data_IF_427827369534
#
_entry.id   IF_427827369534
#
_cell.length_a   1.000
_cell.length_b   1.000
_cell.length_c   1.000
_cell.angle_alpha   90.00
_cell.angle_beta   90.00
_cell.angle_gamma   90.00
#
_symmetry.space_group_name_H-M   'P 1'
#
loop_
_entity.id
_entity.type
_entity.pdbx_description
1 polymer ?
#
# COMPACT_ATOMS: atom_id res chain seq x y z
N UNK A 1 58.92 50.39 23.41
CA UNK A 1 58.40 50.14 21.99
C UNK A 1 57.70 48.52 22.36
N UNK A 2 56.20 48.44 22.84
CA UNK A 2 55.86 47.57 22.71
C UNK A 2 54.86 46.66 21.88
N UNK A 3 55.48 46.19 21.12
CA UNK A 3 54.71 45.25 19.65
C UNK A 3 53.54 43.90 20.22
N UNK A 4 52.37 44.86 20.29
CA UNK A 4 51.01 43.85 20.49
C UNK A 4 50.48 43.61 19.17
N UNK A 5 50.82 42.05 18.97
CA UNK A 5 50.41 41.23 18.29
C UNK A 5 48.88 40.63 18.47
N UNK A 6 47.77 41.01 17.34
CA UNK A 6 46.41 40.81 17.77
C UNK A 6 46.29 39.70 17.06
N UNK A 7 45.98 38.46 17.49
CA UNK A 7 45.07 37.19 16.86
C UNK A 7 43.80 37.29 16.71
N UNK A 8 43.59 37.13 15.03
CA UNK A 8 42.38 37.30 14.57
C UNK A 8 41.78 35.71 14.60
N UNK A 9 41.02 35.24 15.66
CA UNK A 9 40.07 34.06 15.06
C UNK A 9 39.13 34.27 14.15
N UNK A 10 39.78 33.34 12.86
CA UNK A 10 38.49 32.90 12.21
C UNK A 10 37.94 32.16 12.54
N UNK A 11 36.72 32.73 12.65
CA UNK A 11 35.95 31.76 13.23
C UNK A 11 35.10 30.95 11.74
N UNK A 12 35.33 30.04 11.45
CA UNK A 12 34.69 28.69 10.44
C UNK A 12 32.94 28.43 10.51
N UNK A 13 32.38 29.60 9.93
CA UNK A 13 30.96 28.91 9.90
C UNK A 13 30.61 27.54 8.95
N UNK A 14 30.43 26.53 9.90
CA UNK A 14 30.23 25.17 8.96
C UNK A 14 28.56 25.50 8.78
N UNK A 15 28.96 25.84 7.55
CA UNK A 15 27.38 25.35 6.65
C UNK A 15 26.99 24.50 6.88
N UNK A 16 26.07 23.67 7.40
CA UNK A 16 25.60 22.59 7.23
C UNK A 16 24.66 22.52 5.48
N UNK A 17 24.77 21.45 5.02
CA UNK A 17 24.11 21.62 3.75
C UNK A 17 22.62 21.56 4.34
N UNK A 18 22.08 22.60 3.56
CA UNK A 18 20.12 22.60 3.80
C UNK A 18 20.36 21.48 3.07
N UNK A 19 19.70 19.99 3.74
CA UNK A 19 18.98 19.34 3.08
C UNK A 19 18.05 19.70 2.32
N UNK A 20 17.95 19.50 0.94
CA UNK A 20 16.69 19.89 0.15
C UNK A 20 15.89 19.01 -0.22
N UNK A 21 14.36 19.67 0.36
CA UNK A 21 13.50 18.33 0.74
C UNK A 21 12.54 18.35 -0.50
N UNK A 22 13.00 17.48 -0.79
CA UNK A 22 12.06 16.77 -2.07
C UNK A 22 10.86 17.34 -2.38
N UNK A 23 10.38 17.60 -3.43
CA UNK A 23 9.43 18.35 -3.20
C UNK A 23 8.17 17.58 -4.25
N UNK A 24 7.14 17.09 -3.35
CA UNK A 24 5.97 16.03 -4.11
C UNK A 24 5.33 16.70 -3.28
N UNK A 25 4.54 17.26 -4.47
CA UNK A 25 3.07 18.16 -4.35
C UNK A 25 1.73 17.46 -3.82
N UNK A 26 1.42 16.22 -4.33
CA UNK A 26 0.30 15.21 -4.46
C UNK A 26 0.72 14.76 -2.16
N UNK A 27 2.13 14.61 -1.91
CA UNK A 27 2.36 14.17 -0.76
C UNK A 27 2.06 15.39 0.17
N UNK A 28 2.71 16.80 -0.57
CA UNK A 28 2.01 17.57 0.74
C UNK A 28 0.75 18.08 0.72
N UNK A 29 -0.20 17.87 -0.55
CA UNK A 29 -1.41 17.88 -0.27
C UNK A 29 -2.03 16.72 0.68
N UNK A 30 -1.80 15.55 0.33
CA UNK A 30 -2.43 14.55 1.47
C UNK A 30 -2.00 14.83 2.98
N UNK A 31 -0.85 15.39 3.25
CA UNK A 31 -0.29 15.54 4.48
C UNK A 31 -1.09 16.49 5.27
N UNK A 32 -1.17 17.67 4.74
CA UNK A 32 -2.06 18.92 4.84
C UNK A 32 -3.19 18.86 5.02
N UNK A 33 -4.16 17.76 4.12
CA UNK A 33 -5.68 17.35 4.28
C UNK A 33 -6.28 16.20 5.04
N UNK A 34 -5.16 15.19 5.50
CA UNK A 34 -5.41 13.93 5.81
C UNK A 34 -4.65 13.46 7.21
N UNK A 35 -3.92 14.15 7.30
CA UNK A 35 -2.88 13.66 8.67
C UNK A 35 -3.05 14.76 9.49
N UNK A 36 -3.16 14.60 10.68
CA UNK A 36 -3.13 15.47 11.89
C UNK A 36 -1.99 15.89 12.30
N UNK A 37 -1.84 16.99 13.48
CA UNK A 37 -0.47 17.30 14.16
C UNK A 37 0.12 16.21 14.39
N UNK A 38 -0.73 15.14 15.32
CA UNK A 38 -0.46 14.15 16.49
C UNK A 38 0.04 12.96 15.07
N UNK A 39 -0.44 12.71 13.91
CA UNK A 39 -0.24 11.56 13.08
C UNK A 39 -0.92 10.40 13.14
N UNK A 40 -2.47 10.93 13.16
CA UNK A 40 -3.33 10.46 12.71
C UNK A 40 -3.81 10.73 11.05
N UNK A 41 -3.77 9.49 10.67
CA UNK A 41 -4.66 9.85 9.54
C UNK A 41 -6.39 9.91 9.32
N UNK A 42 -6.82 10.86 8.58
CA UNK A 42 -8.34 11.08 8.33
C UNK A 42 -8.89 10.46 8.03
N UNK A 43 -9.71 9.70 7.48
CA UNK A 43 -10.85 9.60 6.42
C UNK A 43 -12.22 10.65 6.58
N UNK A 44 -12.42 11.68 5.91
CA UNK A 44 -13.41 12.63 6.16
C UNK A 44 -15.02 12.26 5.73
N UNK A 45 -14.84 11.25 4.66
CA UNK A 45 -16.16 10.25 4.34
C UNK A 45 -17.62 10.41 4.99
N UNK A 46 -18.30 10.73 4.68
CA UNK A 46 -20.13 10.88 5.29
C UNK A 46 -19.78 11.31 6.79
N UNK A 47 -18.64 12.71 7.20
CA UNK A 47 -18.52 12.97 8.00
C UNK A 47 -18.16 12.32 9.60
N UNK A 48 -17.80 10.96 9.14
CA UNK A 48 -17.45 9.83 10.29
C UNK A 48 -16.23 10.38 10.65
N UNK A 49 -15.06 10.77 10.09
CA UNK A 49 -13.78 10.85 10.19
C UNK A 49 -12.83 10.25 11.15
N UNK A 50 -13.19 8.74 10.30
CA UNK A 50 -12.98 7.13 10.89
C UNK A 50 -11.26 7.58 10.44
N UNK A 51 -10.39 6.70 10.98
CA UNK A 51 -8.97 6.27 10.49
C UNK A 51 -8.95 4.48 10.64
N UNK A 52 -8.59 3.62 9.53
CA UNK A 52 -8.06 2.62 9.41
C UNK A 52 -6.83 2.35 9.58
N UNK A 53 -6.58 1.21 9.97
CA UNK A 53 -5.15 0.95 9.73
C UNK A 53 -4.28 0.85 8.18
N UNK A 54 -5.23 0.59 7.38
CA UNK A 54 -4.93 0.84 6.00
C UNK A 54 -4.17 2.03 5.92
N UNK A 55 -5.40 3.39 6.01
CA UNK A 55 -4.39 4.76 5.94
C UNK A 55 -3.13 4.67 6.34
N UNK A 56 -3.03 4.53 7.88
CA UNK A 56 -1.68 4.86 8.50
C UNK A 56 -0.64 3.87 7.72
N UNK A 57 -0.92 2.99 7.52
CA UNK A 57 0.31 2.08 6.76
C UNK A 57 0.47 2.86 5.36
N UNK A 58 -0.59 3.00 4.21
CA UNK A 58 -0.30 3.80 3.24
C UNK A 58 0.76 4.85 3.45
N UNK A 59 0.22 6.05 4.65
CA UNK A 59 1.33 7.29 4.95
C UNK A 59 2.54 6.83 5.41
N UNK A 60 2.76 6.37 6.03
CA UNK A 60 3.81 5.32 6.24
C UNK A 60 4.87 5.31 5.29
N UNK A 61 4.70 4.26 4.21
CA UNK A 61 4.72 4.29 2.86
C UNK A 61 5.38 5.66 2.02
N UNK A 62 4.24 6.79 1.94
CA UNK A 62 4.43 7.50 1.20
C UNK A 62 5.64 8.46 2.11
N UNK A 63 5.34 8.84 3.29
CA UNK A 63 6.35 9.34 4.21
C UNK A 63 7.48 8.91 4.22
N UNK A 64 8.09 7.69 3.80
CA UNK A 64 8.93 6.60 3.49
C UNK A 64 9.58 7.45 2.32
N UNK A 65 8.92 7.51 1.07
CA UNK A 65 9.22 7.38 -0.27
C UNK A 65 9.64 8.86 -0.36
N UNK A 66 9.27 9.87 0.52
CA UNK A 66 9.29 11.04 0.18
C UNK A 66 10.65 11.56 1.68
N UNK A 67 11.49 10.62 1.70
CA UNK A 67 12.27 10.98 3.54
C UNK A 67 11.58 11.59 4.07
N UNK A 68 10.64 12.12 4.51
CA UNK A 68 9.85 12.42 5.30
C UNK A 68 10.05 11.81 6.79
N UNK A 69 10.79 11.50 7.30
CA UNK A 69 11.24 11.11 8.61
C UNK A 69 10.41 11.48 9.76
N UNK A 70 10.01 12.81 9.82
CA UNK A 70 9.52 13.54 10.89
C UNK A 70 7.77 12.58 10.75
N UNK A 71 7.38 12.92 9.86
CA UNK A 71 5.70 12.51 9.42
C UNK A 71 5.36 11.02 10.01
N UNK A 72 7.02 10.25 9.06
CA UNK A 72 6.71 9.02 9.61
C UNK A 72 6.67 8.36 11.02
N UNK A 73 7.64 9.20 12.00
CA UNK A 73 7.92 8.86 13.08
C UNK A 73 6.52 9.31 13.70
N UNK A 74 5.81 10.14 13.52
CA UNK A 74 4.56 10.91 14.26
C UNK A 74 3.46 9.53 14.16
N UNK A 75 3.22 9.12 12.58
CA UNK A 75 2.22 8.19 12.18
C UNK A 75 2.28 6.75 13.01
N UNK A 76 3.86 7.03 13.45
CA UNK A 76 4.47 4.89 13.70
C UNK A 76 3.75 5.37 14.88
N UNK A 77 3.94 6.27 16.12
CA UNK A 77 3.73 6.17 17.24
C UNK A 77 2.18 6.59 17.89
N UNK A 78 1.72 7.09 16.60
CA UNK A 78 0.29 7.22 16.64
C UNK A 78 -0.38 5.62 16.91
N UNK A 79 0.20 5.76 15.69
CA UNK A 79 -0.55 4.09 14.72
C UNK A 79 -0.34 2.80 16.48
N UNK A 80 0.60 2.78 17.19
CA UNK A 80 1.14 2.09 17.96
C UNK A 80 0.60 2.61 19.17
N UNK A 81 0.43 3.78 19.56
CA UNK A 81 -0.25 4.27 20.90
C UNK A 81 -1.92 3.76 20.66
N UNK A 82 -2.29 3.76 19.33
CA UNK A 82 -4.20 3.80 19.20
C UNK A 82 -4.50 2.49 18.47
N UNK A 83 -3.86 2.15 17.94
CA UNK A 83 -4.25 0.88 17.04
C UNK A 83 -3.83 -0.20 17.81
N UNK A 84 -2.48 -0.61 18.11
CA UNK A 84 -1.80 -1.35 18.57
C UNK A 84 -1.61 -1.34 20.10
N UNK A 85 -2.64 -0.97 21.02
CA UNK A 85 -2.35 -0.69 22.47
C UNK A 85 -0.98 -0.41 22.99
N UNK A 86 0.33 0.57 22.30
CA UNK A 86 1.30 1.27 22.65
C UNK A 86 1.65 0.20 22.85
N UNK A 87 2.08 -0.83 22.26
CA UNK A 87 2.57 -2.02 21.71
C UNK A 87 2.42 -3.18 20.16
N UNK A 88 3.43 -2.33 19.48
CA UNK A 88 3.54 -3.47 17.74
C UNK A 88 3.75 -4.54 18.22
N UNK A 89 4.89 -5.15 18.75
CA UNK A 89 5.53 -6.04 19.22
C UNK A 89 4.39 -7.04 19.30
N UNK A 90 3.58 -6.49 20.42
CA UNK A 90 2.59 -6.98 21.31
C UNK A 90 1.46 -7.69 20.89
N UNK A 91 1.28 -6.64 19.85
CA UNK A 91 -0.60 -6.78 19.43
C UNK A 91 -0.72 -5.75 18.06
N UNK A 92 -1.23 -6.69 16.68
CA UNK A 92 -1.64 -6.52 15.81
C UNK A 92 -2.70 -5.24 15.61
N UNK A 93 -2.21 -3.85 15.09
CA UNK A 93 -3.15 -2.96 14.33
C UNK A 93 -4.94 -3.28 14.36
N UNK A 94 -5.42 -2.82 15.18
CA UNK A 94 -6.95 -2.41 15.10
C UNK A 94 -7.38 -2.21 13.59
N UNK A 95 -8.56 -2.62 12.91
CA UNK A 95 -8.36 -1.95 11.76
C UNK A 95 -9.35 -0.81 11.43
N UNK A 96 -9.68 -0.45 12.85
CA UNK A 96 -10.80 0.59 12.61
C UNK A 96 -10.76 1.61 13.72
N UNK A 97 -10.80 2.57 14.02
CA UNK A 97 -10.57 3.44 14.57
C UNK A 97 -11.54 5.00 14.88
N UNK A 98 -12.46 5.55 15.38
CA UNK A 98 -13.33 6.68 15.53
C UNK A 98 -14.19 7.18 16.58
N UNK A 99 -14.88 7.92 16.10
CA UNK A 99 -15.99 8.10 17.30
C UNK A 99 -17.22 7.07 17.72
N UNK A 100 -16.75 6.30 19.04
CA UNK A 100 -17.64 5.51 19.67
C UNK A 100 -19.38 6.21 19.55
N UNK A 101 -20.23 5.16 20.29
CA UNK A 101 -21.44 5.82 20.28
C UNK A 101 -22.09 6.56 21.56
N UNK A 102 -21.11 6.38 22.66
CA UNK A 102 -20.93 6.97 23.78
C UNK A 102 -20.37 8.44 22.99
N UNK A 103 -19.86 8.91 22.41
CA UNK A 103 -19.24 10.32 21.70
C UNK A 103 -17.44 10.26 22.40
N UNK A 104 -17.35 9.29 22.98
CA UNK A 104 -15.74 8.80 22.86
C UNK A 104 -14.92 8.89 21.71
N UNK A 105 -14.01 8.98 21.36
CA UNK A 105 -12.81 8.84 20.14
C UNK A 105 -11.99 6.92 20.67
N UNK A 106 -12.04 6.24 20.45
CA UNK A 106 -11.04 5.04 20.14
C UNK A 106 -11.75 3.73 19.25
N UNK A 107 -10.93 3.03 19.76
CA UNK A 107 -11.16 1.29 18.31
C UNK A 107 -12.93 1.26 18.40
N UNK A 108 -12.91 1.02 17.09
CA UNK A 108 -14.37 0.31 16.52
C UNK A 108 -14.00 -0.97 16.21
N UNK A 109 -13.43 -1.36 15.67
CA UNK A 109 -13.33 -2.62 15.22
C UNK A 109 -12.11 -3.38 16.05
N UNK A 110 -11.75 -4.26 16.62
CA UNK A 110 -10.01 -4.44 16.93
C UNK A 110 -9.46 -5.50 15.79
N UNK A 111 -10.19 -6.27 15.20
CA UNK A 111 -9.97 -6.59 14.64
C UNK A 111 -8.56 -6.18 13.77
N UNK A 112 -7.78 -7.63 13.21
CA UNK A 112 -6.21 -6.75 12.24
C UNK A 112 -7.22 -6.53 10.64
N UNK A 113 -6.34 -5.93 9.83
CA UNK A 113 -6.07 -5.95 8.29
C UNK A 113 -5.03 -6.03 7.81
N UNK A 114 -4.89 -7.35 7.37
CA UNK A 114 -3.60 -7.87 7.05
C UNK A 114 -2.82 -7.26 5.91
N UNK A 115 -3.36 -6.33 5.26
CA UNK A 115 -2.57 -5.52 4.29
C UNK A 115 -2.41 -4.30 4.80
N UNK A 116 -3.21 -3.69 5.65
CA UNK A 116 -2.29 -2.94 6.48
C UNK A 116 -0.90 -3.08 7.77
N UNK A 117 -1.25 -4.17 7.59
CA UNK A 117 0.10 -4.51 8.61
C UNK A 117 1.71 -5.51 8.10
N UNK A 118 0.79 -6.09 6.41
CA UNK A 118 1.81 -5.82 5.74
C UNK A 118 2.65 -4.73 5.16
N UNK A 119 1.53 -3.75 4.75
CA UNK A 119 2.07 -2.32 4.46
C UNK A 119 3.30 -1.89 5.66
N UNK A 120 2.92 -1.53 7.15
CA UNK A 120 3.47 -1.32 8.50
C UNK A 120 4.99 -1.94 8.21
N UNK A 121 4.62 -3.20 8.16
CA UNK A 121 6.10 -4.34 8.24
C UNK A 121 6.73 -3.86 7.19
N UNK A 122 6.57 -3.42 6.31
CA UNK A 122 7.72 -3.63 4.83
C UNK A 122 7.88 -2.28 4.69
N UNK A 123 6.97 -0.97 5.46
CA UNK A 123 7.65 0.58 5.34
C UNK A 123 9.09 0.38 6.94
N UNK A 124 8.55 -0.19 8.01
CA UNK A 124 9.23 -0.72 9.33
C UNK A 124 10.80 -1.06 8.22
N UNK A 125 10.64 -1.98 7.54
CA UNK A 125 11.84 -2.70 7.01
C UNK A 125 13.07 -2.03 6.42
N UNK A 126 11.65 -1.18 5.18
CA UNK A 126 13.00 -0.30 4.34
C UNK A 126 13.63 0.99 5.01
N UNK A 127 12.78 1.44 5.99
CA UNK A 127 13.09 2.67 7.27
C UNK A 127 14.20 2.02 7.40
N UNK A 128 14.51 0.58 8.15
CA UNK A 128 15.68 0.63 8.99
C UNK A 128 16.52 0.19 7.88
N UNK A 129 16.00 -0.22 6.87
CA UNK A 129 17.82 -0.01 5.81
C UNK A 129 17.80 1.11 4.97
N UNK A 130 17.18 1.84 4.72
CA UNK A 130 17.02 2.94 4.17
C UNK A 130 17.89 4.18 5.10
N UNK A 131 17.46 4.45 6.16
CA UNK A 131 17.52 5.08 7.00
C UNK A 131 18.96 4.25 7.94
N UNK A 132 19.26 3.61 8.28
CA UNK A 132 20.05 2.50 8.67
C UNK A 132 19.79 2.99 10.67
N UNK A 133 18.41 2.62 10.72
CA UNK A 133 17.57 2.70 11.65
C UNK A 133 17.29 1.11 12.13
N UNK A 134 18.45 0.67 13.05
CA UNK A 134 18.06 -0.92 13.58
C UNK A 134 16.96 -0.87 14.24
N UNK A 135 16.20 -0.22 15.29
CA UNK A 135 14.93 -0.01 15.80
C UNK A 135 13.70 0.02 14.95
N UNK A 136 14.09 0.23 14.09
CA UNK A 136 12.68 -0.11 12.91
C UNK A 136 12.70 -1.46 12.16
N UNK A 137 14.16 -1.64 11.91
CA UNK A 137 14.28 -3.06 11.21
C UNK A 137 14.05 -4.25 12.31
N UNK A 138 13.90 -3.84 13.84
CA UNK A 138 13.70 -5.31 14.67
C UNK A 138 12.48 -5.41 15.04
N UNK A 139 11.52 -3.66 15.11
CA UNK A 139 10.10 -3.46 14.81
C UNK A 139 9.34 -4.13 13.73
N UNK A 140 10.05 -3.90 12.33
CA UNK A 140 9.33 -4.33 11.25
C UNK A 140 9.56 -6.11 11.38
N UNK A 141 9.73 -6.53 11.48
CA UNK A 141 11.01 -8.29 11.89
C UNK A 141 10.51 -8.98 13.03
N UNK A 142 9.84 -8.00 13.91
CA UNK A 142 9.05 -8.78 14.97
C UNK A 142 6.98 -8.65 14.29
N UNK A 143 7.23 -7.71 14.10
CA UNK A 143 5.77 -7.57 13.60
C UNK A 143 5.79 -8.37 12.26
N UNK A 144 6.50 -8.76 11.26
CA UNK A 144 6.52 -9.73 10.41
C UNK A 144 6.52 -11.27 10.78
N UNK A 145 6.97 -11.51 11.94
CA UNK A 145 6.58 -13.08 12.42
C UNK A 145 5.23 -12.78 13.00
N UNK A 146 5.07 -11.85 14.41
CA UNK A 146 3.48 -11.44 14.75
C UNK A 146 2.40 -11.97 13.27
N UNK A 147 2.55 -11.63 12.19
CA UNK A 147 1.71 -11.45 10.98
C UNK A 147 1.43 -13.18 10.93
N UNK A 148 2.97 -13.28 10.74
CA UNK A 148 3.08 -15.00 10.26
C UNK A 148 1.99 -15.84 11.19
N UNK A 149 1.83 -15.79 12.29
CA UNK A 149 1.48 -16.28 13.65
C UNK A 149 -0.01 -16.61 13.75
N UNK A 150 -0.87 -15.14 13.43
CA UNK A 150 -2.05 -14.84 13.44
C UNK A 150 -2.78 -14.70 12.45
N UNK A 151 -2.26 -14.57 10.98
CA UNK A 151 -2.95 -13.83 10.16
C UNK A 151 -2.82 -15.15 8.35
N UNK A 152 -1.76 -15.88 8.96
CA UNK A 152 -0.98 -17.34 7.94
C UNK A 152 -1.92 -17.84 7.96
N UNK A 153 -2.36 -18.70 6.93
CA UNK A 153 -3.47 -20.12 7.32
C UNK A 153 -2.84 -21.21 6.39
N UNK A 154 -2.67 -22.47 6.49
CA UNK A 154 -2.26 -23.42 5.43
C UNK A 154 -3.70 -24.28 5.66
N UNK A 155 -3.70 -23.48 3.60
CA UNK A 155 -5.08 -24.35 3.46
C UNK A 155 -4.94 -25.32 2.82
N UNK A 156 -5.90 -26.34 3.13
CA UNK A 156 -5.66 -27.89 2.52
C UNK A 156 -5.78 -27.56 0.65
N UNK A 157 -4.88 -28.46 0.04
CA UNK A 157 -4.78 -28.62 -1.50
C UNK A 157 -4.10 -27.00 -1.79
N UNK A 158 -3.85 -25.54 -1.25
CA UNK A 158 -3.51 -24.92 -1.74
C UNK A 158 -2.15 -24.21 -0.80
N UNK A 159 -1.97 -24.18 0.41
CA UNK A 159 -0.76 -23.94 0.72
C UNK A 159 -0.81 -22.21 1.73
N UNK A 160 0.31 -21.74 2.15
CA UNK A 160 0.14 -21.25 2.97
C UNK A 160 -0.53 -19.43 2.29
N UNK A 161 -1.46 -18.95 3.04
CA UNK A 161 -2.02 -18.05 2.43
C UNK A 161 -2.56 -16.50 3.86
N UNK A 162 -2.24 -15.65 3.43
CA UNK A 162 -2.88 -14.44 4.11
C UNK A 162 -4.04 -14.62 4.56
N UNK A 163 -4.82 -14.66 5.30
CA UNK A 163 -5.89 -14.21 5.76
C UNK A 163 -6.31 -12.88 5.74
N UNK A 164 -7.65 -11.93 5.44
CA UNK A 164 -7.41 -10.93 5.45
C UNK A 164 -7.26 -9.83 6.91
N UNK A 165 -7.39 -10.81 8.10
CA UNK A 165 -7.35 -10.45 9.45
C UNK A 165 -7.17 -11.78 10.23
N UNK A 166 -6.52 -11.37 11.82
CA UNK A 166 -6.57 -12.66 12.71
C UNK A 166 -8.10 -13.35 12.68
N UNK A 167 -8.90 -12.47 12.66
CA UNK A 167 -10.07 -13.38 12.45
C UNK A 167 -11.25 -13.43 11.76
N UNK A 168 -12.29 -14.06 11.74
CA UNK A 168 -13.77 -13.98 10.72
C UNK A 168 -13.53 -14.25 9.35
N UNK A 169 -12.59 -15.01 8.85
CA UNK A 169 -12.40 -15.48 7.88
C UNK A 169 -11.87 -16.69 7.39
N UNK A 170 -12.46 -17.70 8.62
CA UNK A 170 -12.30 -19.40 8.41
C UNK A 170 -13.75 -19.65 8.67
N UNK A 171 -14.45 -20.79 8.35
CA UNK A 171 -15.72 -21.11 8.95
C UNK A 171 -15.70 -22.24 8.25
N UNK A 172 -16.08 -23.57 8.28
CA UNK A 172 -16.95 -25.04 8.06
C UNK A 172 -15.88 -25.35 6.63
N UNK A 173 -14.50 -25.20 6.87
CA UNK A 173 -14.02 -25.79 5.74
C UNK A 173 -13.83 -24.62 4.41
N UNK A 174 -14.22 -23.54 4.55
CA UNK A 174 -14.17 -22.43 3.71
C UNK A 174 -13.35 -21.02 4.07
N UNK A 175 -12.44 -20.97 3.32
CA UNK A 175 -11.36 -19.08 3.73
C UNK A 175 -11.61 -18.17 2.61
N UNK A 176 -12.25 -17.40 3.08
CA UNK A 176 -12.40 -16.08 2.59
C UNK A 176 -11.45 -15.26 2.18
N UNK A 177 -11.13 -14.64 1.22
CA UNK A 177 -9.65 -14.04 0.73
C UNK A 177 -9.59 -13.01 -0.10
N UNK A 178 -8.70 -11.88 0.05
CA UNK A 178 -8.99 -10.62 -0.44
C UNK A 178 -7.61 -10.68 -1.15
N UNK A 179 -7.46 -10.57 -3.00
CA UNK A 179 -6.15 -10.81 -3.67
C UNK A 179 -5.35 -9.54 -3.47
N UNK A 180 -6.19 -8.41 -3.38
CA UNK A 180 -5.62 -6.99 -3.30
C UNK A 180 -4.67 -6.54 -2.17
N UNK A 181 -4.71 -7.89 -1.13
CA UNK A 181 -3.85 -7.82 0.37
C UNK A 181 -2.76 -8.24 -0.02
N UNK A 182 -2.32 -8.76 -1.37
CA UNK A 182 -0.89 -9.71 -1.44
C UNK A 182 -0.30 -9.23 -2.32
N UNK A 183 0.53 -7.62 -1.77
CA UNK A 183 1.28 -7.11 -2.93
C UNK A 183 2.51 -7.67 -3.04
N UNK A 184 2.44 -8.23 -4.92
CA UNK A 184 3.86 -9.24 -4.71
C UNK A 184 5.17 -8.62 -4.28
N UNK A 185 5.36 -7.47 -4.24
CA UNK A 185 6.95 -7.05 -4.17
C UNK A 185 7.08 -6.55 -2.45
N UNK A 186 6.10 -6.79 -1.75
CA UNK A 186 5.56 -7.14 0.00
C UNK A 186 6.77 -8.44 0.19
N UNK A 187 5.44 -9.40 -0.43
CA UNK A 187 6.14 -11.08 -0.36
C UNK A 187 7.81 -11.40 -1.36
N UNK A 188 7.99 -10.52 -1.83
CA UNK A 188 9.31 -10.90 -2.61
C UNK A 188 10.39 -10.20 -1.67
N UNK A 189 10.07 -8.72 -0.60
CA UNK A 189 10.57 -8.48 -0.11
C UNK A 189 11.07 -9.47 1.66
N UNK A 190 9.78 -9.94 1.66
CA UNK A 190 9.29 -11.29 2.99
C UNK A 190 10.14 -12.30 2.68
N UNK A 191 10.24 -13.07 1.40
CA UNK A 191 10.93 -13.97 1.12
C UNK A 191 12.45 -13.95 1.53
N UNK A 192 12.97 -12.80 1.95
CA UNK A 192 14.61 -13.00 2.57
C UNK A 192 14.36 -13.32 4.18
N UNK A 193 13.09 -13.35 4.69
CA UNK A 193 13.10 -13.12 6.42
C UNK A 193 12.40 -14.66 6.79
N UNK A 194 12.65 -14.59 7.97
CA UNK A 194 12.01 -16.28 8.19
C UNK A 194 10.97 -16.18 8.19
N UNK A 195 9.68 -17.35 7.77
CA UNK A 195 8.51 -17.65 7.42
C UNK A 195 7.79 -18.09 6.45
N UNK A 196 6.73 -18.35 5.84
CA UNK A 196 6.04 -18.33 5.12
C UNK A 196 6.09 -17.81 3.63
N UNK A 197 6.60 -16.87 3.85
CA UNK A 197 6.73 -16.17 2.57
C UNK A 197 7.40 -15.97 1.12
N UNK A 198 8.50 -17.13 1.20
CA UNK A 198 8.79 -17.77 0.30
C UNK A 198 7.90 -18.52 -0.54
N UNK A 199 6.85 -19.42 0.20
CA UNK A 199 5.68 -19.99 -0.17
C UNK A 199 4.57 -19.41 -0.68
N UNK A 200 4.69 -18.24 0.12
CA UNK A 200 3.47 -17.24 -0.21
C UNK A 200 3.31 -16.90 -1.81
N UNK A 201 5.02 -16.15 -1.95
CA UNK A 201 5.27 -15.57 -3.01
C UNK A 201 5.42 -16.74 -4.62
N UNK A 202 6.21 -18.14 -4.12
CA UNK A 202 5.46 -18.74 -5.18
C UNK A 202 4.18 -19.56 -5.56
N UNK A 203 3.10 -19.53 -4.46
CA UNK A 203 2.32 -19.70 -4.79
C UNK A 203 0.85 -18.41 -5.39
N UNK A 204 1.86 -16.85 -4.87
CA UNK A 204 0.85 -15.74 -5.52
C UNK A 204 0.52 -15.95 -7.29
N UNK A 205 0.78 -16.41 -8.05
CA UNK A 205 0.88 -15.94 -9.26
C UNK A 205 -0.37 -17.04 -9.62
N UNK A 206 -0.20 -17.95 -9.09
CA UNK A 206 -1.44 -19.14 -9.60
C UNK A 206 -2.45 -18.38 -8.39
N UNK A 207 -2.69 -18.30 -7.34
CA UNK A 207 -3.56 -17.72 -6.53
C UNK A 207 -4.36 -16.40 -7.54
N UNK A 208 -3.48 -15.80 -7.73
CA UNK A 208 -4.02 -14.39 -8.54
C UNK A 208 -5.15 -15.02 -10.07
N UNK A 209 -4.33 -15.45 -10.98
CA UNK A 209 -4.61 -16.04 -12.06
C UNK A 209 -6.16 -16.82 -11.52
N UNK A 210 -6.29 -17.82 -10.97
CA UNK A 210 -7.47 -18.61 -10.93
C UNK A 210 -8.42 -18.09 -10.05
N UNK A 211 -8.50 -17.03 -9.45
CA UNK A 211 -9.27 -16.33 -8.77
C UNK A 211 -10.00 -15.33 -9.81
N UNK A 212 -9.29 -15.00 -10.94
CA UNK A 212 -9.69 -14.20 -11.90
C UNK A 212 -9.63 -14.72 -13.34
N UNK A 213 -10.45 -15.93 -13.92
CA UNK A 213 -9.87 -16.60 -14.38
C UNK A 213 -10.16 -15.67 -15.74
N UNK A 214 -11.17 -14.74 -15.81
CA UNK A 214 -11.18 -13.85 -17.21
C UNK A 214 -10.14 -12.58 -16.83
N UNK A 215 -9.10 -12.43 -15.91
CA UNK A 215 -8.25 -11.03 -16.21
C UNK A 215 -8.80 -10.26 -15.36
N UNK A 216 -10.19 -10.12 -14.73
CA UNK A 216 -10.87 -9.37 -13.61
C UNK A 216 -10.50 -9.72 -12.47
N UNK A 217 -10.01 -9.18 -11.64
CA UNK A 217 -10.06 -9.45 -10.38
C UNK A 217 -11.00 -9.47 -9.89
N UNK A 218 -11.72 -10.32 -8.50
CA UNK A 218 -12.66 -10.13 -7.72
C UNK A 218 -12.04 -9.33 -6.48
N UNK A 219 -13.18 -8.44 -5.61
CA UNK A 219 -12.70 -7.81 -4.37
C UNK A 219 -12.60 -9.12 -2.85
N UNK A 220 -13.53 -10.05 -3.30
CA UNK A 220 -12.79 -11.18 -2.26
C UNK A 220 -14.09 -12.81 -3.06
N UNK A 221 -12.78 -13.30 -2.79
CA UNK A 221 -13.41 -14.84 -2.91
C UNK A 221 -12.93 -15.79 -2.16
N UNK A 222 -14.01 -17.31 -2.15
CA UNK A 222 -13.36 -18.14 -1.09
C UNK A 222 -12.89 -19.03 -1.88
N UNK A 223 -11.91 -20.08 -1.15
CA UNK A 223 -11.17 -20.89 -1.17
C UNK A 223 -12.21 -22.26 -0.23
N UNK A 224 -12.46 -23.32 -1.09
CA UNK A 224 -13.11 -24.65 -0.39
C UNK A 224 -11.69 -25.95 -0.94
N UNK A 225 -11.27 -26.90 -0.09
CA UNK A 225 -10.45 -27.79 -0.46
C UNK A 225 -10.82 -28.90 -1.43
N UNK A 226 -12.38 -28.96 -1.28
CA UNK A 226 -12.68 -29.81 -2.58
C UNK A 226 -13.26 -29.19 -3.51
N UNK A 227 -13.31 -27.94 -3.46
CA UNK A 227 -14.22 -27.79 -4.88
C UNK A 227 -13.34 -26.16 -5.56
N UNK A 228 -12.05 -25.83 -4.99
CA UNK A 228 -11.19 -24.78 -5.26
C UNK A 228 -11.59 -23.59 -4.85
N UNK A 229 -11.92 -22.83 -5.67
CA UNK A 229 -12.30 -21.01 -5.71
C UNK A 229 -13.55 -21.13 -6.21
N UNK A 230 -14.28 -20.66 -5.02
CA UNK A 230 -15.72 -20.33 -5.31
C UNK A 230 -16.04 -18.93 -5.42
N UNK A 231 -17.08 -18.42 -5.27
CA UNK A 231 -17.43 -16.68 -5.28
C UNK A 231 -18.03 -16.70 -3.72
N UNK A 232 -17.61 -15.84 -3.57
CA UNK A 232 -18.21 -15.54 -1.75
C UNK A 232 -19.62 -15.15 -1.71
N UNK A 233 -20.49 -15.84 -1.00
CA UNK A 233 -21.94 -15.56 -0.87
C UNK A 233 -22.65 -14.34 -0.46
N UNK A 234 -22.01 -13.57 0.18
CA UNK A 234 -22.28 -12.11 0.46
C UNK A 234 -21.93 -11.18 -0.42
N UNK A 235 -20.86 -11.13 -0.76
CA UNK A 235 -20.02 -9.93 -1.78
C UNK A 235 -20.37 -10.15 -3.16
N UNK A 236 -20.88 -11.57 -3.93
CA UNK A 236 -20.67 -12.08 -4.99
C UNK A 236 -19.50 -11.99 -5.24
N UNK A 237 -18.74 -11.89 -7.42
CA UNK A 237 -18.01 -12.01 -7.94
C UNK A 237 -17.30 -10.73 -8.26
N UNK A 238 -17.72 -9.72 -7.65
CA UNK A 238 -17.54 -8.33 -8.32
C UNK A 238 -16.27 -7.83 -7.91
N UNK A 239 -15.29 -7.21 -8.88
CA UNK A 239 -14.43 -6.39 -8.73
C UNK A 239 -14.27 -4.95 -8.75
N UNK A 240 -14.04 -4.03 -7.77
CA UNK A 240 -14.12 -2.76 -7.55
C UNK A 240 -13.10 -2.15 -6.84
N UNK A 241 -13.77 -0.99 -5.83
CA UNK A 241 -12.65 -0.61 -4.74
C UNK A 241 -11.29 -1.58 -3.93
N UNK A 242 -11.23 -2.66 -3.93
CA UNK A 242 -10.52 -3.52 -3.77
C UNK A 242 -9.66 -4.17 -4.81
N UNK A 243 -10.21 -4.48 -5.66
CA UNK A 243 -9.39 -5.55 -6.66
C UNK A 243 -8.65 -4.75 -7.85
N UNK A 244 -9.29 -2.95 -7.63
CA UNK A 244 -8.15 -2.16 -8.91
C UNK A 244 -6.67 -2.19 -7.81
N UNK A 245 -6.63 -2.10 -6.55
CA UNK A 245 -5.19 -2.46 -6.31
C UNK A 245 -4.27 -3.46 -6.53
N UNK A 246 -5.34 -4.99 -7.11
CA UNK A 246 -4.37 -6.02 -7.56
C UNK A 246 -3.43 -5.26 -8.96
N UNK A 247 -3.81 -4.54 -9.78
CA UNK A 247 -3.57 -4.04 -11.34
C UNK A 247 -2.51 -3.15 -10.49
N UNK A 248 -3.12 -2.07 -9.55
CA UNK A 248 -1.92 -1.28 -9.68
C UNK A 248 -0.76 -2.52 -8.65
N UNK A 249 -0.50 -3.47 -8.15
CA UNK A 249 0.34 -4.01 -7.28
C UNK A 249 1.41 -4.77 -8.55
N UNK A 250 0.49 -4.86 -9.52
CA UNK A 250 1.27 -6.11 -10.92
C UNK A 250 1.58 -4.76 -11.62
N UNK A 251 1.49 -3.67 -11.99
CA UNK A 251 2.11 -2.70 -12.80
C UNK A 251 3.31 -2.49 -12.26
N UNK A 252 3.44 -2.45 -10.56
CA UNK A 252 4.59 -1.86 -10.23
C UNK A 252 5.79 -2.92 -9.57
N UNK A 253 5.49 -3.91 -10.25
CA UNK A 253 6.61 -5.11 -9.73
C UNK A 253 7.01 -4.83 -10.99
N UNK A 254 9.34 -5.39 -10.50
CA UNK A 254 9.71 -4.91 -11.23
C UNK A 254 10.44 -5.62 -12.39
N UNK A 255 10.60 -5.35 -13.48
CA UNK A 255 10.78 -5.92 -14.81
C UNK A 255 11.58 -7.48 -15.18
N UNK A 256 12.35 -7.43 -13.85
CA UNK A 256 13.64 -8.77 -13.12
C UNK A 256 12.07 -9.79 -13.20
N UNK A 257 11.09 -9.34 -11.95
CA UNK A 257 10.27 -10.71 -11.52
C UNK A 257 10.06 -11.42 -12.60
N UNK A 258 9.82 -12.97 -12.12
CA UNK A 258 9.75 -13.81 -13.20
C UNK A 258 8.43 -13.87 -13.34
N UNK A 259 7.53 -13.36 -12.53
CA UNK A 259 5.92 -13.87 -12.78
C UNK A 259 5.35 -12.24 -13.38
N UNK A 260 5.90 -11.72 -13.40
CA UNK A 260 5.77 -9.92 -14.26
C UNK A 260 4.69 -10.33 -15.28
N UNK A 261 5.73 -10.85 -16.28
CA UNK A 261 5.40 -11.23 -17.83
C UNK A 261 3.99 -11.73 -17.42
N UNK A 262 3.64 -12.39 -17.12
CA UNK A 262 2.44 -13.83 -17.05
C UNK A 262 1.59 -13.15 -15.96
N UNK A 263 1.26 -12.23 -15.19
CA UNK A 263 0.66 -11.60 -14.38
C UNK A 263 0.20 -10.62 -15.05
N UNK A 264 0.64 -9.19 -15.72
CA UNK A 264 0.41 -8.42 -16.68
C UNK A 264 -0.13 -8.82 -17.87
N UNK A 265 0.11 -9.50 -18.78
CA UNK A 265 -0.67 -10.53 -19.46
C UNK A 265 -2.14 -10.86 -19.09
N UNK A 266 -1.93 -11.75 -18.09
CA UNK A 266 -3.46 -12.37 -17.68
C UNK A 266 -4.50 -11.24 -17.30
N UNK A 267 -3.58 -10.10 -16.57
CA UNK A 267 -4.99 -8.59 -16.04
C UNK A 267 -5.32 -7.34 -17.52
N UNK A 268 -4.49 -7.64 -18.22
CA UNK A 268 -4.59 -6.71 -19.24
C UNK A 268 -6.07 -6.54 -20.01
N UNK A 269 -7.41 -7.56 -19.80
CA UNK A 269 -8.55 -7.11 -20.45
C UNK A 269 -8.80 -5.71 -19.20
N UNK A 270 -8.39 -5.36 -18.17
CA UNK A 270 -9.07 -4.23 -17.47
C UNK A 270 -8.65 -2.73 -18.43
N UNK A 271 -7.48 -2.82 -18.99
CA UNK A 271 -6.75 -2.33 -19.77
C UNK A 271 -7.40 -1.80 -21.22
N UNK A 272 -8.16 -3.03 -21.79
CA UNK A 272 -9.16 -2.98 -22.78
C UNK A 272 -10.39 -2.36 -22.34
N UNK A 273 -11.33 -2.23 -21.38
CA UNK A 273 -12.10 -1.20 -20.85
C UNK A 273 -12.01 -0.30 -21.68
N UNK A 274 -10.77 0.48 -21.09
CA UNK A 274 -10.33 2.09 -21.02
C UNK A 274 -10.79 2.53 -22.83
N UNK A 275 -10.36 1.58 -23.51
CA UNK A 275 -10.08 1.91 -25.67
C UNK A 275 -11.58 1.28 -25.86
N UNK A 276 -12.47 0.45 -24.75
CA UNK A 276 -14.04 0.48 -25.73
C UNK A 276 -14.78 0.99 -25.23
N UNK A 277 -14.57 1.81 -23.83
CA UNK A 277 -15.58 2.84 -23.38
C UNK A 277 -15.16 4.46 -23.34
N UNK A 278 -13.89 4.38 -23.10
CA UNK A 278 -13.68 5.59 -22.86
C UNK A 278 -12.70 5.86 -21.66
N UNK A 279 -13.40 4.62 -20.29
CA UNK A 279 -13.19 5.43 -19.26
C UNK A 279 -13.03 3.64 -18.68
N UNK A 280 -12.50 3.81 -17.31
CA UNK A 280 -12.71 2.73 -16.44
C UNK A 280 -14.00 2.24 -15.87
N UNK A 281 -14.12 0.99 -15.83
CA UNK A 281 -15.51 0.75 -15.24
C UNK A 281 -15.60 0.65 -13.44
N UNK A 282 -16.52 1.02 -12.56
CA UNK A 282 -16.51 0.89 -11.27
C UNK A 282 -16.08 -0.46 -10.77
N UNK A 283 -17.15 -1.62 -11.34
CA UNK A 283 -17.28 -2.62 -11.07
C UNK A 283 -17.16 -3.33 -12.27
N UNK A 284 -16.49 -5.08 -12.07
CA UNK A 284 -16.75 -5.99 -13.32
C UNK A 284 -17.17 -6.88 -12.58
N UNK A 285 -17.75 -8.32 -13.12
CA UNK A 285 -17.96 -9.41 -12.59
C UNK A 285 -16.62 -10.33 -12.95
N UNK A 286 -15.80 -10.63 -12.20
CA UNK A 286 -14.85 -11.52 -12.18
C UNK A 286 -14.90 -12.60 -13.19
N UNK A 287 -16.12 -13.15 -13.13
CA UNK A 287 -16.37 -14.50 -13.67
C UNK A 287 -17.00 -14.37 -14.90
N UNK A 288 -18.16 -13.38 -15.38
CA UNK A 288 -18.42 -13.03 -16.55
C UNK A 288 -17.81 -11.86 -17.44
N UNK A 289 -17.25 -11.02 -16.77
CA UNK A 289 -16.46 -9.85 -17.54
C UNK A 289 -17.54 -8.32 -18.00
N UNK A 290 -18.94 -8.93 -17.45
CA UNK A 290 -19.57 -7.60 -17.47
C UNK A 290 -19.43 -6.64 -16.17
N UNK A 291 -19.10 -5.51 -16.99
CA UNK A 291 -18.84 -4.07 -16.61
C UNK A 291 -20.02 -3.46 -15.85
N UNK A 292 -20.12 -2.26 -14.73
CA UNK A 292 -20.94 -1.55 -14.31
C UNK A 292 -20.63 -0.14 -13.78
N UNK A 293 -21.03 1.13 -14.27
CA UNK A 293 -20.70 1.75 -13.39
C UNK A 293 -19.60 3.08 -14.19
N UNK A 294 -18.85 4.13 -14.05
CA UNK A 294 -17.48 5.14 -14.05
C UNK A 294 -16.85 5.26 -13.02
N UNK A 295 -15.53 4.28 -12.96
CA UNK A 295 -14.89 4.33 -11.95
C UNK A 295 -14.39 6.17 -11.12
N UNK A 296 -13.97 5.79 -10.23
CA UNK A 296 -13.60 7.28 -9.83
C UNK A 296 -12.04 7.33 -10.94
N UNK A 297 -11.69 8.80 -10.27
CA UNK A 297 -10.29 9.39 -11.09
C UNK A 297 -9.04 8.90 -10.64
N UNK A 298 -9.14 8.16 -9.29
CA UNK A 298 -8.13 7.51 -8.35
C UNK A 298 -8.26 5.99 -9.27
N UNK A 299 -9.28 5.35 -9.84
CA UNK A 299 -8.95 4.34 -10.97
C UNK A 299 -7.58 4.27 -12.10
N UNK A 300 -7.98 5.39 -12.58
CA UNK A 300 -7.30 5.95 -13.88
C UNK A 300 -5.84 5.93 -13.37
N UNK A 301 -5.29 6.74 -12.25
CA UNK A 301 -4.22 6.39 -11.02
C UNK A 301 -3.19 5.23 -10.95
N UNK A 302 -4.72 4.34 -10.35
CA UNK A 302 -3.84 3.12 -10.18
C UNK A 302 -3.73 2.00 -10.55
N UNK A 303 -4.10 2.45 -12.28
CA UNK A 303 -3.51 1.50 -13.62
C UNK A 303 -2.79 2.13 -14.47
N UNK A 304 -1.79 3.37 -14.07
CA UNK A 304 -0.61 4.04 -14.66
C UNK A 304 0.30 2.72 -14.70
N UNK A 305 0.52 2.54 -13.64
CA UNK A 305 1.97 1.47 -14.02
C UNK A 305 1.82 0.28 -14.74
N UNK A 306 0.48 0.03 -14.49
CA UNK A 306 0.33 -1.41 -15.47
C UNK A 306 0.39 -1.09 -17.08
N UNK A 307 0.10 0.17 -17.05
CA UNK A 307 -0.26 0.78 -18.59
C UNK A 307 1.09 1.05 -19.16
N UNK A 308 2.22 1.38 -18.54
CA UNK A 308 3.24 1.62 -18.52
C UNK A 308 3.76 1.29 -20.19
N UNK A 309 3.83 1.78 -21.20
CA UNK A 309 4.61 1.90 -22.34
C UNK A 309 3.42 1.00 -23.27
N UNK A 310 2.33 1.56 -22.72
CA UNK A 310 0.95 1.36 -24.10
C UNK A 310 0.26 2.56 -24.34
N UNK A 311 -0.09 2.94 -25.28
CA UNK A 311 -0.86 3.60 -25.72
C UNK A 311 -2.31 4.51 -24.55
N UNK A 312 -2.76 3.84 -23.64
CA UNK A 312 -3.43 3.95 -22.50
C UNK A 312 -3.05 4.64 -21.39
N UNK A 313 -1.40 4.90 -21.81
CA UNK A 313 -0.66 5.58 -20.46
C UNK A 313 -1.01 7.11 -20.99
N UNK A 314 -1.04 7.95 -22.09
CA UNK A 314 -1.10 9.00 -22.45
C UNK A 314 -2.96 9.22 -22.04
N UNK A 315 -3.71 8.47 -22.37
CA UNK A 315 -5.01 8.66 -21.87
C UNK A 315 -5.16 8.58 -20.21
N UNK A 316 -4.59 7.70 -19.81
CA UNK A 316 -4.58 7.52 -18.06
C UNK A 316 -3.98 8.73 -17.61
N UNK A 317 -3.14 9.66 -17.71
CA UNK A 317 -1.81 10.70 -17.30
C UNK A 317 -2.84 12.06 -17.72
N UNK A 318 -3.61 11.99 -18.91
CA UNK A 318 -4.65 13.03 -19.12
C UNK A 318 -5.61 12.79 -18.24
N UNK A 319 -6.42 12.08 -17.66
CA UNK A 319 -7.47 11.84 -16.87
C UNK A 319 -7.26 12.37 -15.44
N UNK A 320 -5.89 11.24 -15.11
CA UNK A 320 -4.86 12.22 -13.73
C UNK A 320 -4.66 13.16 -13.43
N UNK A 321 -4.50 14.13 -14.80
CA UNK A 321 -4.18 15.72 -14.34
C UNK A 321 -5.14 16.58 -14.55
N UNK A 322 -6.43 15.79 -15.19
CA UNK A 322 -7.61 16.62 -15.45
C UNK A 322 -8.34 16.93 -14.29
N UNK A 323 -8.15 15.97 -13.21
CA UNK A 323 -9.05 15.97 -11.97
C UNK A 323 -8.29 16.31 -10.93
N UNK A 324 -7.08 16.74 -11.09
CA UNK A 324 -6.49 16.77 -9.69
C UNK A 324 -6.83 15.78 -8.99
N UNK A 325 -6.28 16.46 -7.72
CA UNK A 325 -5.61 15.95 -5.98
C UNK A 325 -7.69 16.62 -5.24
N UNK A 326 -8.46 16.03 -5.22
CA UNK A 326 -9.71 16.18 -4.58
C UNK A 326 -10.03 16.06 -2.86
N UNK A 327 -9.60 16.87 -2.05
CA UNK A 327 -9.55 17.20 -0.17
C UNK A 327 -10.62 15.84 0.00
N UNK A 328 -11.76 15.73 -0.55
CA UNK A 328 -12.66 15.15 -0.30
C UNK A 328 -12.71 13.84 -0.43
N UNK A 329 -11.83 13.41 -1.47
CA UNK A 329 -11.60 11.88 -2.44
C UNK A 329 -10.43 11.41 -1.69
N UNK A 330 -10.21 10.94 -0.22
CA UNK A 330 -9.21 10.14 0.59
C UNK A 330 -8.59 9.17 -0.03
N UNK A 331 -9.51 7.90 -0.44
CA UNK A 331 -9.24 6.54 -1.40
C UNK A 331 -8.56 7.17 -2.45
N UNK A 332 -9.40 8.22 -3.39
CA UNK A 332 -8.67 8.19 -4.96
C UNK A 332 -7.33 8.96 -4.89
N UNK A 333 -6.94 10.21 -3.72
CA UNK A 333 -5.80 10.66 -3.26
C UNK A 333 -4.42 9.54 -2.85
N UNK A 334 -4.89 8.08 -1.97
CA UNK A 334 -3.74 7.26 -1.80
C UNK A 334 -3.41 6.20 -3.23
N UNK A 335 -4.78 6.17 -3.81
CA UNK A 335 -4.49 5.61 -5.30
C UNK A 335 -3.50 6.46 -6.32
N UNK A 336 -3.91 7.66 -5.90
CA UNK A 336 -3.12 8.51 -6.98
C UNK A 336 -1.42 8.84 -6.44
N UNK A 337 -1.22 8.84 -5.15
CA UNK A 337 0.66 8.79 -4.28
C UNK A 337 0.53 7.73 -4.99
N UNK A 338 -0.09 6.26 -4.90
CA UNK A 338 0.89 5.26 -5.70
C UNK A 338 0.98 5.12 -7.03
N UNK A 339 -0.01 5.23 -7.69
CA UNK A 339 -0.19 5.50 -9.37
C UNK A 339 0.93 5.88 -9.84
N UNK A 340 0.19 7.29 -9.43
CA UNK A 340 1.19 8.50 -10.07
C UNK A 340 2.52 8.81 -9.58
N UNK A 341 2.71 8.95 -8.14
CA UNK A 341 4.14 8.56 -7.58
C UNK A 341 5.30 7.87 -8.52
N UNK A 342 4.30 6.47 -9.14
CA UNK A 342 5.07 5.34 -9.28
C UNK A 342 5.75 5.70 -11.00
N UNK A 343 4.47 6.63 -11.52
CA UNK A 343 4.53 6.79 -12.66
C UNK A 343 5.23 7.83 -13.27
N UNK A 344 5.62 8.96 -12.32
CA UNK A 344 6.54 10.14 -12.01
C UNK A 344 8.09 9.56 -11.68
N UNK A 345 8.36 8.34 -11.55
CA UNK A 345 9.81 8.16 -10.88
C UNK A 345 10.09 8.51 -9.25
N UNK A 346 8.72 8.51 -8.19
CA UNK A 346 9.27 8.81 -7.33
C UNK A 346 9.60 7.75 -6.72
N UNK A 347 9.49 6.33 -6.61
CA UNK A 347 9.81 5.14 -6.56
C UNK A 347 9.72 3.72 -7.23
N UNK A 348 10.79 2.85 -7.00
CA UNK A 348 10.73 1.27 -7.62
C UNK A 348 10.83 0.15 -6.80
N UNK A 349 10.28 -0.89 -7.10
CA UNK A 349 10.93 -1.96 -6.48
C UNK A 349 11.90 -2.50 -7.29
N UNK A 350 12.71 -3.32 -6.87
CA UNK A 350 13.93 -4.05 -7.09
C UNK A 350 12.94 -5.57 -7.42
N UNK A 351 13.53 -6.57 -7.92
CA UNK A 351 13.11 -7.89 -8.38
C UNK A 351 12.91 -8.59 -6.95
N UNK A 352 14.05 -8.22 -5.81
CA UNK A 352 13.66 -8.82 -4.42
C UNK A 352 12.94 -7.75 -3.56
N UNK A 353 11.97 -7.40 -4.30
CA UNK A 353 10.89 -6.16 -3.56
C UNK A 353 12.29 -5.31 -2.65
N UNK A 354 12.82 -4.85 -2.88
CA UNK A 354 13.24 -3.56 -1.89
C UNK A 354 13.18 -2.50 -2.58
N UNK A 355 12.74 -1.36 -1.29
CA UNK A 355 12.54 -0.10 -1.77
C UNK A 355 13.74 0.72 -2.79
N UNK A 356 13.75 1.57 -3.78
CA UNK A 356 14.30 2.29 -4.49
C UNK A 356 13.39 3.30 -4.86
N UNK A 357 13.74 4.03 -3.62
CA UNK A 357 13.13 6.04 -3.25
C UNK A 357 14.20 6.86 -4.65
N UNK A 358 13.53 7.12 -5.24
CA UNK A 358 14.58 9.09 -6.27
C UNK A 358 14.58 9.79 -5.37
N UNK A 359 15.51 9.85 -4.09
CA UNK A 359 15.59 10.92 -3.13
C UNK A 359 16.42 11.96 -3.95
N UNK A 360 17.58 11.60 -5.43
CA UNK A 360 18.46 12.32 -5.64
C UNK A 360 17.90 13.20 -6.44
N UNK A 361 17.04 13.07 -7.66
CA UNK A 361 16.28 13.97 -8.86
C UNK A 361 15.80 14.79 -8.68
N UNK A 362 14.83 14.68 -7.77
CA UNK A 362 13.49 15.48 -7.31
C UNK A 362 14.06 16.78 -6.48
N UNK A 363 15.45 16.60 -5.44
CA UNK A 363 15.62 17.73 -5.11
C UNK A 363 16.82 18.56 -5.22
N UNK A 364 16.91 19.17 -6.43
CA UNK A 364 17.40 19.67 -7.04
C UNK A 364 16.88 21.24 -6.81
N UNK A 365 17.70 22.09 -5.52
CA UNK A 365 17.23 23.51 -5.26
C UNK A 365 16.99 24.23 -6.50
N UNK A 366 15.72 24.60 -6.73
CA UNK A 366 15.67 26.09 -7.43
C UNK A 366 16.55 26.86 -7.17
#
# INVERSE_FOLDING_TARGET
MKNVCGALLLWALCSLPAQAVCHWPEWDHFRQHYISEEGRVIDPAEGRRITTSEGQSYALFFALVNDDRETFARLLDWTERQLARGDLTGFLPSWLWGRQQDGNWGVLDANSASDSDFWIAYSLLEAGRLWDNHSYSALGTLLLRRIAREEVATLPGLGPVLQPGAKGYEGEGRWTLNPSYLPPQLLARFASFQGPWGEMRALLPKLLQESAPRGFAPDWVDWQADKGWQVTADKGDTGGYDAIRVYLWLGMLSEEDPARASLVAHFAPMLAQLTESGHLPERVSSLSGQVQGKGPSGFAAALLPLSRGLPAQVTLRKQVSDHGLDADAYYGSVLTLFGAGWDQGRYRFAADGTLQPDWSESCQAE
#
